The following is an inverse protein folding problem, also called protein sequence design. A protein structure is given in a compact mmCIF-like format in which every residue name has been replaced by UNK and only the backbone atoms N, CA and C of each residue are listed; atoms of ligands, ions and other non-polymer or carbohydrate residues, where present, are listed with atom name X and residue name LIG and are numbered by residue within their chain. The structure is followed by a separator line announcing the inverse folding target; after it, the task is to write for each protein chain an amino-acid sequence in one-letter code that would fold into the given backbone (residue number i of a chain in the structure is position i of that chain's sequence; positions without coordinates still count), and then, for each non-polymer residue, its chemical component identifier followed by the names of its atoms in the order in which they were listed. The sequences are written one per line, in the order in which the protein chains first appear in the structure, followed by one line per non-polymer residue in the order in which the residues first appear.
data_IF_821826468725
#
_entry.id   IF_821826468725
#
_cell.length_a   1.000
_cell.length_b   1.000
_cell.length_c   1.000
_cell.angle_alpha   90.00
_cell.angle_beta   90.00
_cell.angle_gamma   90.00
#
_symmetry.space_group_name_H-M   'P 1'
#
loop_
_entity.id
_entity.type
_entity.pdbx_description
1 polymer ?
#
# COMPACT_ATOMS: atom_id res chain seq x y z
N UNK A 1 5.51 27.54 21.96
CA UNK A 1 4.21 27.17 22.49
C UNK A 1 3.70 26.86 21.18
N UNK A 2 4.08 27.74 20.45
CA UNK A 2 3.26 27.63 18.89
C UNK A 2 4.32 26.07 17.97
N UNK A 3 5.81 26.26 18.41
CA UNK A 3 6.66 25.25 18.09
C UNK A 3 6.90 24.13 18.88
N UNK A 4 6.42 23.73 19.93
CA UNK A 4 6.19 22.21 20.51
C UNK A 4 5.31 21.37 19.78
N UNK A 5 4.05 21.98 19.18
CA UNK A 5 2.90 21.21 18.40
C UNK A 5 3.09 21.13 17.17
N UNK A 6 3.85 21.66 16.35
CA UNK A 6 4.13 21.12 15.39
C UNK A 6 4.94 19.78 15.11
N UNK A 7 5.66 19.59 15.60
CA UNK A 7 7.11 18.95 16.09
C UNK A 7 5.93 17.59 16.36
N UNK A 8 5.17 17.63 17.19
CA UNK A 8 4.90 16.73 18.22
C UNK A 8 3.80 15.75 16.68
N UNK A 9 3.23 16.58 15.92
CA UNK A 9 2.56 15.91 14.77
C UNK A 9 3.26 15.44 13.47
N UNK A 10 4.35 15.98 13.14
CA UNK A 10 5.65 15.92 12.26
C UNK A 10 6.23 14.13 12.79
N UNK A 11 6.35 14.48 14.30
CA UNK A 11 6.83 13.12 14.68
C UNK A 11 5.75 11.87 14.80
N UNK A 12 4.51 12.15 14.76
CA UNK A 12 3.66 11.19 14.57
C UNK A 12 3.26 10.68 13.48
N UNK A 13 3.68 11.58 12.52
CA UNK A 13 3.53 11.06 10.52
C UNK A 13 4.96 10.36 10.77
N UNK A 14 5.89 10.86 11.13
CA UNK A 14 7.12 9.81 11.10
C UNK A 14 7.26 8.42 11.67
N UNK A 15 6.84 8.53 12.37
CA UNK A 15 6.38 6.81 13.04
C UNK A 15 5.69 6.23 12.50
N UNK A 16 4.48 6.32 12.31
CA UNK A 16 3.56 6.46 11.10
C UNK A 16 4.50 5.04 10.00
N UNK A 17 5.14 6.63 8.78
CA UNK A 17 6.21 6.01 7.96
C UNK A 17 7.41 4.86 8.35
N UNK A 18 8.03 5.45 9.52
CA UNK A 18 8.89 4.25 10.21
C UNK A 18 8.06 2.84 10.31
N UNK A 19 6.66 2.68 11.08
CA UNK A 19 6.43 1.53 11.67
C UNK A 19 5.93 0.70 9.83
N UNK A 20 5.01 1.92 9.06
CA UNK A 20 4.65 1.12 7.86
C UNK A 20 5.74 0.70 6.31
N UNK A 21 7.14 1.00 7.01
CA UNK A 21 7.98 0.63 5.64
C UNK A 21 8.89 -0.24 6.47
N UNK A 22 9.48 -0.17 7.87
CA UNK A 22 10.70 -0.49 8.41
C UNK A 22 10.31 -1.34 10.07
N UNK A 23 8.82 -1.39 10.13
CA UNK A 23 8.32 -2.89 10.86
C UNK A 23 8.85 -1.93 12.58
N UNK A 24 8.79 -0.54 12.70
CA UNK A 24 9.04 -0.06 13.89
C UNK A 24 7.72 -0.46 14.74
N UNK A 25 7.53 -0.35 15.98
CA UNK A 25 6.01 -0.36 16.65
C UNK A 25 5.88 0.92 16.67
N UNK A 26 4.51 1.09 16.31
CA UNK A 26 4.25 2.58 16.38
C UNK A 26 3.48 3.08 17.58
N UNK A 27 4.53 3.84 18.28
CA UNK A 27 4.03 4.71 19.60
C UNK A 27 3.43 5.76 19.38
N UNK A 28 1.62 6.06 19.33
CA UNK A 28 0.85 6.72 19.68
C UNK A 28 0.64 6.69 20.78
N UNK A 29 0.94 7.83 21.44
CA UNK A 29 0.35 8.08 22.83
C UNK A 29 -1.05 8.99 23.04
N UNK A 30 -1.83 8.33 23.57
CA UNK A 30 -2.84 8.99 23.78
C UNK A 30 -3.73 10.70 24.26
N UNK A 31 -2.10 10.76 24.70
CA UNK A 31 -1.71 12.35 24.27
C UNK A 31 -1.83 13.10 22.90
N UNK A 32 -1.24 12.86 22.53
CA UNK A 32 -1.01 12.93 20.70
C UNK A 32 -2.24 12.81 20.49
N UNK A 33 -3.18 11.68 20.58
CA UNK A 33 -4.79 11.91 19.48
C UNK A 33 -5.62 12.93 20.47
N UNK A 34 -5.40 13.37 21.76
CA UNK A 34 -5.91 14.73 22.35
C UNK A 34 -5.47 15.81 21.85
N UNK A 35 -4.77 16.28 20.87
CA UNK A 35 -3.78 17.43 20.30
C UNK A 35 -4.79 17.94 19.22
N UNK A 36 -4.97 19.32 19.27
CA UNK A 36 -6.01 20.42 18.04
C UNK A 36 -5.12 19.93 16.96
N UNK A 37 -6.29 19.65 15.78
CA UNK A 37 -5.54 19.38 14.68
C UNK A 37 -5.12 20.63 13.95
N UNK A 38 -3.89 20.67 12.84
CA UNK A 38 -3.13 21.62 12.42
C UNK A 38 -4.15 22.07 11.67
N UNK A 39 -3.89 23.31 11.40
CA UNK A 39 -4.80 24.56 10.51
C UNK A 39 -4.44 24.08 9.04
N UNK A 40 -5.81 23.76 8.02
CA UNK A 40 -5.70 22.84 6.55
C UNK A 40 -4.97 24.04 5.84
N UNK A 41 -4.96 25.80 6.08
CA UNK A 41 -4.77 26.87 5.58
C UNK A 41 -2.92 26.68 5.16
N UNK A 42 -2.27 26.05 6.21
CA UNK A 42 -0.98 26.48 6.33
C UNK A 42 -0.23 25.61 5.74
N UNK A 43 1.06 26.05 4.95
CA UNK A 43 1.59 25.36 4.12
C UNK A 43 2.48 24.20 4.46
N UNK A 44 2.33 22.78 3.89
CA UNK A 44 2.86 21.98 4.59
C UNK A 44 4.56 21.69 4.01
N UNK A 45 5.45 22.63 4.58
CA UNK A 45 6.77 21.88 4.41
C UNK A 45 6.66 20.57 4.26
N UNK A 46 6.46 20.10 2.54
CA UNK A 46 6.65 18.51 1.92
C UNK A 46 8.22 18.50 1.69
N UNK A 47 9.22 18.80 2.41
CA UNK A 47 10.55 18.20 1.68
C UNK A 47 10.91 17.45 3.38
N UNK A 48 11.33 16.39 3.14
CA UNK A 48 11.75 15.28 3.91
C UNK A 48 11.97 15.95 5.31
N UNK A 49 11.53 15.53 6.56
CA UNK A 49 11.93 15.64 7.89
C UNK A 49 12.93 16.04 7.89
N UNK A 50 14.17 15.11 7.77
CA UNK A 50 15.31 15.82 8.06
C UNK A 50 15.69 17.06 7.19
N UNK A 51 15.46 17.59 6.01
CA UNK A 51 15.54 18.94 6.14
C UNK A 51 14.20 19.95 6.50
N UNK A 52 13.47 19.58 7.00
CA UNK A 52 12.25 20.33 7.80
C UNK A 52 13.06 20.65 9.27
N UNK A 53 13.20 19.25 9.73
CA UNK A 53 14.34 19.64 11.39
C UNK A 53 15.28 20.24 11.31
N UNK A 54 15.96 20.10 9.96
CA UNK A 54 17.10 21.45 9.65
C UNK A 54 16.77 22.85 9.74
N UNK A 55 15.26 23.00 8.98
CA UNK A 55 15.19 24.27 8.68
C UNK A 55 14.94 25.03 9.94
N UNK A 56 13.53 23.93 10.99
CA UNK A 56 13.16 24.34 12.21
C UNK A 56 14.39 24.70 13.10
N UNK A 57 15.09 24.01 13.00
CA UNK A 57 16.61 24.44 14.03
C UNK A 57 17.46 26.02 13.91
N UNK A 58 16.96 26.00 12.34
CA UNK A 58 17.96 27.25 11.93
C UNK A 58 16.89 28.60 11.80
N UNK A 59 15.17 28.32 12.18
CA UNK A 59 14.18 29.46 12.21
C UNK A 59 13.99 29.83 13.76
N UNK A 60 14.11 28.56 14.07
CA UNK A 60 14.00 28.77 15.90
C UNK A 60 14.87 30.18 15.97
N UNK A 61 16.28 30.57 15.23
CA UNK A 61 17.38 31.27 15.41
C UNK A 61 16.61 32.61 14.77
N UNK A 62 15.90 32.42 14.37
CA UNK A 62 15.84 33.89 13.70
C UNK A 62 13.78 33.72 13.32
N UNK A 63 13.37 34.20 14.61
CA UNK A 63 12.02 34.70 13.90
C UNK A 63 12.04 35.84 15.72
N UNK A 64 12.19 37.35 14.93
CA UNK A 64 11.81 38.30 16.27
C UNK A 64 10.57 38.80 15.42
N UNK A 65 10.04 39.81 16.32
CA UNK A 65 9.02 40.85 16.63
C UNK A 65 8.08 40.45 15.27
N UNK A 66 6.75 39.86 14.87
CA UNK A 66 5.73 41.05 14.69
C UNK A 66 4.37 39.99 15.29
N UNK A 67 3.41 41.61 15.62
CA UNK A 67 2.25 40.79 16.17
C UNK A 67 1.00 40.46 15.74
N UNK A 68 0.55 39.30 14.86
CA UNK A 68 -0.74 38.96 15.34
C UNK A 68 -1.73 38.14 16.22
N UNK A 69 -2.83 38.56 16.22
CA UNK A 69 -3.98 38.19 17.18
C UNK A 69 -3.87 36.63 17.69
N UNK A 70 -3.72 36.64 18.76
CA UNK A 70 -4.14 34.90 19.10
C UNK A 70 -5.56 34.01 18.06
N UNK A 71 -5.55 33.80 17.17
CA UNK A 71 -6.39 32.84 16.76
C UNK A 71 -7.15 31.99 17.63
N UNK A 72 -8.05 32.10 18.25
CA UNK A 72 -9.06 30.73 19.23
C UNK A 72 -8.34 29.53 18.80
N UNK A 73 -7.18 28.67 19.49
CA UNK A 73 -7.02 27.04 20.06
C UNK A 73 -7.68 26.36 20.12
N UNK A 74 -8.30 26.96 21.44
CA UNK A 74 -9.21 26.15 21.71
C UNK A 74 -10.80 25.39 21.28
N UNK A 75 -11.18 25.53 19.93
CA UNK A 75 -12.33 25.27 19.27
C UNK A 75 -12.10 24.33 18.19
N UNK A 76 -10.64 24.12 18.22
CA UNK A 76 -9.77 22.75 17.04
C UNK A 76 -10.44 21.08 16.99
N UNK A 77 -11.05 21.05 15.85
CA UNK A 77 -11.47 19.13 16.38
C UNK A 77 -9.59 19.02 16.63
N UNK A 78 -9.99 17.86 17.59
CA UNK A 78 -8.76 17.06 17.77
C UNK A 78 -8.50 15.40 16.71
N UNK A 79 -7.42 14.66 16.67
CA UNK A 79 -7.25 13.80 16.04
C UNK A 79 -8.44 12.29 16.55
N UNK A 80 -8.75 12.50 18.07
CA UNK A 80 -9.53 11.61 18.67
C UNK A 80 -11.21 11.97 17.89
N UNK A 81 -11.82 13.26 18.12
CA UNK A 81 -13.11 13.69 17.64
C UNK A 81 -13.08 13.16 16.44
N UNK A 82 -12.39 13.45 14.90
CA UNK A 82 -12.49 13.38 13.99
C UNK A 82 -12.24 11.80 13.62
N UNK A 83 -11.54 10.84 14.88
CA UNK A 83 -11.64 9.43 14.57
C UNK A 83 -12.74 8.86 14.96
N UNK A 84 -13.48 9.09 16.08
CA UNK A 84 -14.89 9.09 16.46
C UNK A 84 -15.60 9.12 15.91
N UNK A 85 -15.58 10.92 15.09
CA UNK A 85 -16.62 10.91 13.77
C UNK A 85 -16.83 9.81 12.44
N UNK A 86 -15.71 9.70 12.13
CA UNK A 86 -15.21 8.88 11.28
C UNK A 86 -15.80 7.31 11.30
N UNK A 87 -15.94 6.80 12.86
CA UNK A 87 -15.89 5.36 13.09
C UNK A 87 -17.95 5.41 13.04
N UNK A 88 -18.09 6.62 13.43
CA UNK A 88 -20.07 6.56 13.49
C UNK A 88 -20.20 7.32 12.63
N UNK A 89 -19.64 7.57 11.45
CA UNK A 89 -20.11 8.07 10.10
C UNK A 89 -20.58 9.54 10.16
N UNK A 90 -20.38 10.37 11.25
CA UNK A 90 -20.97 11.39 11.90
C UNK A 90 -20.15 12.38 11.01
N UNK A 91 -18.98 12.67 10.10
CA UNK A 91 -18.07 13.56 9.85
C UNK A 91 -18.73 14.39 9.03
N UNK A 92 -18.16 15.81 9.43
CA UNK A 92 -19.17 17.09 8.81
C UNK A 92 -18.52 16.84 6.95
N UNK A 93 -19.09 17.04 6.67
CA UNK A 93 -19.15 17.10 5.38
C UNK A 93 -17.62 16.97 4.58
N UNK A 94 -17.00 18.28 3.91
CA UNK A 94 -15.45 18.02 3.34
C UNK A 94 -14.27 18.07 4.46
N UNK A 95 -13.80 17.23 4.26
CA UNK A 95 -12.16 16.58 5.48
C UNK A 95 -11.64 17.28 4.53
N UNK A 96 -11.16 18.27 5.17
CA UNK A 96 -8.92 18.45 4.18
C UNK A 96 -8.19 17.45 4.36
N UNK A 97 -7.86 17.32 2.98
CA UNK A 97 -6.87 16.81 2.71
C UNK A 97 -5.55 15.61 3.81
N UNK A 98 -5.22 17.25 4.74
CA UNK A 98 -4.17 16.67 5.30
C UNK A 98 -4.56 16.35 6.82
N UNK A 99 -6.21 16.67 7.35
CA UNK A 99 -6.93 15.60 8.09
C UNK A 99 -7.31 14.20 8.11
N UNK A 100 -7.39 14.36 6.61
CA UNK A 100 -7.75 12.84 5.51
C UNK A 100 -6.70 11.61 5.98
N UNK A 101 -5.33 12.54 5.52
CA UNK A 101 -3.88 11.82 6.02
C UNK A 101 -3.58 11.52 7.43
N UNK A 102 -3.88 12.49 8.22
CA UNK A 102 -4.00 12.51 9.62
C UNK A 102 -4.77 11.02 10.21
N UNK A 103 -5.95 10.81 9.57
CA UNK A 103 -6.90 9.46 9.39
C UNK A 103 -6.40 8.42 9.46
N UNK A 104 -5.11 7.97 8.45
CA UNK A 104 -4.60 6.88 8.11
C UNK A 104 -3.66 6.27 9.47
N UNK A 105 -2.70 7.05 10.44
CA UNK A 105 -2.37 6.42 11.89
C UNK A 105 -3.32 6.19 12.42
N UNK A 106 -4.31 5.88 12.80
CA UNK A 106 -4.92 5.11 13.85
C UNK A 106 -5.43 4.24 13.41
N UNK A 107 -5.84 4.02 11.75
CA UNK A 107 -6.31 2.84 10.77
C UNK A 107 -5.09 1.82 10.87
N UNK A 108 -4.01 2.36 10.75
CA UNK A 108 -2.76 1.51 10.70
C UNK A 108 -2.82 0.88 12.07
N UNK A 109 -2.83 1.45 13.21
CA UNK A 109 -2.89 0.64 14.29
C UNK A 109 -4.05 -0.12 14.54
N UNK A 110 -5.21 -0.06 13.97
CA UNK A 110 -6.33 -0.77 14.24
C UNK A 110 -5.68 -2.36 13.27
N UNK A 111 -4.92 -1.88 11.96
CA UNK A 111 -4.62 -2.91 11.03
C UNK A 111 -4.10 -3.49 12.17
N UNK A 112 -2.78 -2.93 12.86
CA UNK A 112 -1.69 -3.91 13.63
C UNK A 112 -2.45 -4.83 14.24
N UNK A 113 -3.12 -4.04 15.28
CA UNK A 113 -4.04 -4.66 16.59
C UNK A 113 -4.71 -6.07 15.94
N UNK A 114 -5.70 -5.63 14.58
CA UNK A 114 -6.51 -6.80 14.00
C UNK A 114 -5.75 -8.13 13.58
N UNK A 115 -4.46 -7.44 13.47
CA UNK A 115 -3.36 -8.64 12.95
C UNK A 115 -3.08 -9.66 13.88
N UNK A 116 -2.90 -8.93 14.93
CA UNK A 116 -2.07 -9.62 16.49
C UNK A 116 -3.08 -10.08 16.98
N UNK A 117 -4.52 -9.52 17.01
CA UNK A 117 -5.44 -10.73 17.31
C UNK A 117 -5.77 -11.97 16.43
N UNK A 118 -6.20 -12.04 15.15
CA UNK A 118 -5.40 -12.83 14.50
C UNK A 118 -4.61 -13.75 14.24
N UNK A 119 -3.36 -13.38 14.62
CA UNK A 119 -2.17 -14.24 14.74
C UNK A 119 -2.83 -15.05 15.96
N UNK A 120 -2.64 -14.08 17.42
CA UNK A 120 -3.08 -14.99 18.45
C UNK A 120 -4.22 -15.70 19.04
N UNK A 121 -5.24 -15.82 17.91
CA UNK A 121 -6.62 -16.18 17.50
C UNK A 121 -6.01 -17.45 17.19
N UNK A 122 -5.28 -17.99 15.94
CA UNK A 122 -5.10 -19.05 15.35
C UNK A 122 -4.15 -19.87 16.40
N UNK A 123 -3.25 -19.34 17.09
CA UNK A 123 -2.38 -20.43 18.32
C UNK A 123 -3.51 -20.43 19.63
N UNK A 124 -4.48 -20.47 19.62
CA UNK A 124 -5.34 -20.41 21.34
C UNK A 124 -6.35 -21.11 20.98
N UNK A 125 -6.62 -22.04 19.38
CA UNK A 125 -7.90 -22.72 19.02
C UNK A 125 -9.22 -22.29 19.52
N UNK A 126 -9.56 -21.76 20.23
CA UNK A 126 -10.88 -20.90 20.55
C UNK A 126 -11.86 -20.30 19.38
N UNK A 127 -13.08 -20.93 18.98
CA UNK A 127 -13.73 -20.43 18.18
C UNK A 127 -14.33 -18.95 18.52
N UNK A 128 -14.38 -18.74 19.88
CA UNK A 128 -15.27 -17.23 19.98
C UNK A 128 -14.17 -16.00 19.83
N UNK A 129 -12.82 -16.58 20.02
CA UNK A 129 -12.05 -15.71 19.87
C UNK A 129 -10.98 -15.31 18.49
N UNK A 130 -11.43 -16.29 18.05
CA UNK A 130 -11.81 -16.17 16.40
C UNK A 130 -12.77 -15.76 15.33
N UNK A 131 -13.57 -15.69 15.75
CA UNK A 131 -15.07 -15.12 15.68
C UNK A 131 -14.03 -13.26 15.99
N UNK A 132 -14.32 -13.04 17.13
CA UNK A 132 -13.59 -11.80 17.40
C UNK A 132 -12.59 -11.08 16.76
N UNK A 133 -11.89 -11.73 16.09
CA UNK A 133 -10.44 -11.76 16.03
C UNK A 133 -10.55 -11.41 14.38
N UNK A 134 -11.34 -12.17 13.67
CA UNK A 134 -12.33 -11.76 12.11
C UNK A 134 -12.83 -10.58 12.00
N UNK A 135 -13.96 -10.80 13.41
CA UNK A 135 -14.56 -9.41 13.04
C UNK A 135 -14.03 -7.49 13.17
N UNK A 136 -13.06 -7.65 14.10
CA UNK A 136 -12.06 -6.31 14.17
C UNK A 136 -11.76 -6.99 12.68
N UNK A 137 -11.44 -7.96 11.99
CA UNK A 137 -10.23 -7.30 10.68
C UNK A 137 -11.29 -6.79 9.95
N UNK A 138 -12.67 -7.58 9.95
CA UNK A 138 -13.61 -6.69 8.83
C UNK A 138 -13.98 -5.77 8.98
N UNK A 139 -14.23 -5.25 10.41
CA UNK A 139 -14.56 -3.75 10.81
C UNK A 139 -13.10 -2.78 10.16
N UNK A 140 -12.45 -3.09 10.10
CA UNK A 140 -10.77 -2.21 9.79
C UNK A 140 -10.93 -2.49 8.92
N UNK A 141 -11.36 -3.14 7.36
CA UNK A 141 -11.36 -3.23 5.96
C UNK A 141 -12.40 -2.35 6.17
N UNK A 142 -13.69 -2.28 6.42
CA UNK A 142 -14.83 -1.13 6.16
C UNK A 142 -14.44 0.14 6.63
N UNK A 143 -13.32 0.28 7.75
CA UNK A 143 -12.92 1.79 8.01
C UNK A 143 -12.03 2.21 6.60
N UNK A 144 -10.73 1.30 6.43
CA UNK A 144 -10.13 1.52 5.14
C UNK A 144 -11.17 1.99 4.16
N UNK A 145 -11.94 1.21 3.72
CA UNK A 145 -12.76 1.16 2.29
C UNK A 145 -13.34 2.49 2.58
N UNK A 146 -13.83 3.07 3.30
CA UNK A 146 -14.73 4.18 3.68
C UNK A 146 -13.75 5.40 3.60
N UNK A 147 -12.39 5.41 4.16
CA UNK A 147 -11.74 6.25 3.98
C UNK A 147 -10.63 6.54 2.69
N UNK A 148 -11.47 5.34 1.68
CA UNK A 148 -10.56 5.62 0.58
C UNK A 148 -12.08 6.38 -0.44
N UNK A 149 -13.06 6.03 0.12
CA UNK A 149 -13.95 6.86 -0.66
C UNK A 149 -14.25 8.07 -0.52
N UNK A 150 -13.99 8.63 0.55
CA UNK A 150 -13.77 9.64 1.09
C UNK A 150 -12.47 10.50 0.84
N UNK A 151 -11.40 9.83 0.33
CA UNK A 151 -9.86 10.19 -0.29
C UNK A 151 -10.61 11.15 -1.66
N UNK A 152 -11.09 10.04 -2.30
CA UNK A 152 -11.48 9.78 -3.93
C UNK A 152 -12.33 11.19 -4.09
N UNK A 153 -13.68 11.01 -3.23
CA UNK A 153 -14.41 11.74 -3.82
C UNK A 153 -13.78 13.81 -3.07
N UNK A 154 -12.86 13.90 -2.03
CA UNK A 154 -12.46 15.27 -2.04
C UNK A 154 -11.39 15.98 -3.29
N UNK A 155 -11.23 14.52 -3.64
CA UNK A 155 -10.07 14.86 -5.23
C UNK A 155 -10.92 15.29 -5.91
N UNK A 156 -12.10 14.63 -6.50
CA UNK A 156 -12.95 14.84 -7.89
C UNK A 156 -13.58 16.34 -7.87
N UNK A 157 -13.08 17.02 -7.30
CA UNK A 157 -13.87 18.54 -6.87
C UNK A 157 -12.86 19.82 -6.90
N UNK A 158 -11.08 19.31 -6.74
CA UNK A 158 -10.19 20.17 -6.89
C UNK A 158 -9.26 19.39 -8.05
N UNK A 159 -9.64 20.21 -9.10
CA UNK A 159 -8.47 19.62 -10.81
C UNK A 159 -7.39 19.28 -10.68
N UNK A 160 -6.66 19.29 -9.59
CA UNK A 160 -4.84 18.87 -9.61
C UNK A 160 -5.21 17.79 -8.31
N UNK A 161 -4.21 16.44 -8.62
CA UNK A 161 -3.58 15.75 -7.59
C UNK A 161 -2.39 16.50 -6.88
N UNK A 162 -2.99 16.63 -5.82
CA UNK A 162 -1.63 17.37 -5.04
C UNK A 162 -0.49 16.31 -4.36
N UNK A 163 0.64 16.24 -4.28
CA UNK A 163 1.46 15.46 -4.14
C UNK A 163 1.18 14.87 -2.83
N UNK A 164 0.09 15.47 -1.31
CA UNK A 164 0.10 15.14 -0.86
C UNK A 164 -1.22 13.77 -0.92
N UNK A 165 -1.87 14.28 -1.25
CA UNK A 165 -3.09 13.21 -1.78
C UNK A 165 -2.48 12.13 -2.68
N UNK A 166 -1.36 12.11 -3.15
CA UNK A 166 -0.86 10.54 -3.56
C UNK A 166 -0.48 9.94 -2.77
N UNK A 167 0.79 10.16 -2.38
CA UNK A 167 1.68 9.84 -0.60
C UNK A 167 0.52 9.43 0.26
N UNK A 168 -0.73 10.11 0.20
CA UNK A 168 -1.73 9.06 1.45
C UNK A 168 -2.64 8.01 0.77
N UNK A 169 -2.99 8.33 -0.32
CA UNK A 169 -3.12 7.10 -1.42
C UNK A 169 -2.11 5.83 -1.21
N UNK A 170 -0.56 6.18 -1.49
CA UNK A 170 0.43 5.19 -1.65
C UNK A 170 0.34 4.71 0.19
N UNK A 171 0.15 5.44 0.98
CA UNK A 171 0.16 4.85 2.36
C UNK A 171 -1.16 3.88 2.99
N UNK A 172 -2.18 4.26 2.34
CA UNK A 172 -3.43 3.61 2.21
C UNK A 172 -3.40 2.19 1.84
N UNK A 173 -2.70 2.37 0.73
CA UNK A 173 -2.55 1.16 0.06
C UNK A 173 -1.30 -0.03 0.79
N UNK A 174 -0.25 0.01 1.07
CA UNK A 174 0.28 -0.04 1.94
C UNK A 174 -0.29 -0.50 3.47
N UNK A 175 -1.22 0.19 4.34
CA UNK A 175 -1.57 0.21 5.32
C UNK A 175 -2.68 -1.14 5.06
N UNK A 176 -3.40 -1.36 4.48
CA UNK A 176 -4.55 -2.24 3.91
C UNK A 176 -3.56 -3.30 3.34
N UNK A 177 -2.59 -3.42 2.71
CA UNK A 177 -1.17 -4.54 1.90
C UNK A 177 -0.83 -5.20 3.09
N UNK A 178 -0.73 -4.86 4.70
CA UNK A 178 -0.65 -5.46 5.27
C UNK A 178 -1.85 -5.72 6.04
N UNK A 179 -2.66 -5.56 5.73
CA UNK A 179 -4.24 -6.26 6.24
C UNK A 179 -4.02 -7.63 6.14
N UNK A 180 -3.73 -7.72 4.38
CA UNK A 180 -4.06 -8.56 3.36
C UNK A 180 -2.58 -9.50 3.23
N UNK A 181 -1.93 -9.23 3.94
CA UNK A 181 -0.31 -10.04 3.85
C UNK A 181 0.49 -9.77 5.05
N UNK A 182 1.24 -11.08 5.59
CA UNK A 182 2.35 -10.55 6.28
C UNK A 182 3.57 -10.27 5.89
N UNK A 183 3.69 -8.86 5.62
CA UNK A 183 4.72 -8.57 5.04
C UNK A 183 6.15 -9.04 5.83
N UNK A 184 6.12 -8.90 7.49
CA UNK A 184 7.38 -9.67 7.81
C UNK A 184 8.10 -10.94 7.73
N UNK A 185 6.82 -11.59 7.46
CA UNK A 185 7.07 -13.22 6.87
C UNK A 185 7.25 -13.23 5.48
N UNK A 186 6.78 -12.18 4.78
CA UNK A 186 7.12 -11.96 3.01
C UNK A 186 8.65 -11.64 3.24
N UNK A 187 9.03 -10.66 3.79
CA UNK A 187 10.38 -10.40 4.04
C UNK A 187 11.35 -11.19 4.72
N UNK A 188 11.46 -11.86 5.44
CA UNK A 188 11.98 -13.18 6.25
C UNK A 188 12.50 -13.79 5.09
N UNK A 189 11.87 -14.11 3.77
CA UNK A 189 12.06 -14.91 2.45
C UNK A 189 13.36 -14.72 2.01
N UNK A 190 13.91 -12.85 2.18
CA UNK A 190 14.77 -12.73 1.83
C UNK A 190 16.18 -12.74 2.15
N UNK A 191 16.45 -13.24 3.16
CA UNK A 191 17.62 -13.93 4.45
C UNK A 191 18.18 -15.19 3.83
N UNK A 192 19.22 -15.25 3.30
CA UNK A 192 19.25 -16.29 2.48
C UNK A 192 20.31 -17.42 3.47
N UNK A 193 20.89 -17.02 4.86
CA UNK A 193 21.07 -17.06 6.09
C UNK A 193 19.97 -17.94 6.78
N UNK A 194 18.60 -17.84 6.82
CA UNK A 194 17.86 -18.38 7.62
C UNK A 194 16.56 -19.78 7.59
N UNK A 195 16.65 -19.96 6.05
CA UNK A 195 15.80 -21.01 5.42
C UNK A 195 16.59 -21.90 4.77
N UNK A 196 15.96 -23.16 5.09
CA UNK A 196 16.00 -24.46 4.15
C UNK A 196 14.99 -23.91 3.13
N UNK A 197 15.15 -24.71 1.78
CA UNK A 197 14.26 -24.38 0.85
C UNK A 197 13.29 -25.64 0.59
N UNK A 198 12.90 -26.11 2.25
CA UNK A 198 12.13 -27.13 2.56
C UNK A 198 10.75 -26.35 3.14
N UNK A 199 11.30 -24.91 4.24
CA UNK A 199 10.57 -24.22 4.99
C UNK A 199 9.74 -23.16 3.87
N UNK A 200 10.82 -22.70 3.00
CA UNK A 200 9.74 -22.19 1.98
C UNK A 200 8.68 -22.58 0.83
N UNK A 201 8.81 -23.82 0.08
CA UNK A 201 8.27 -24.84 -0.54
C UNK A 201 6.87 -25.11 0.44
N UNK A 202 7.28 -25.36 2.34
CA UNK A 202 5.74 -25.59 3.21
C UNK A 202 5.12 -24.37 3.45
N UNK A 203 5.86 -23.19 3.35
CA UNK A 203 5.52 -21.75 3.73
C UNK A 203 4.45 -21.08 1.98
N UNK A 204 4.91 -21.38 1.22
CA UNK A 204 3.80 -21.16 -0.25
C UNK A 204 2.46 -21.86 -0.16
N UNK A 205 3.31 -23.50 0.02
CA UNK A 205 1.84 -24.44 0.50
C UNK A 205 1.10 -24.00 1.00
N UNK A 206 1.05 -23.52 2.47
CA UNK A 206 0.19 -23.11 3.41
C UNK A 206 -0.30 -21.41 3.34
N UNK A 207 -0.27 -21.17 2.13
CA UNK A 207 -0.53 -19.61 1.80
C UNK A 207 0.17 -18.50 2.57
N UNK A 208 1.44 -18.97 3.20
CA UNK A 208 1.95 -18.35 4.10
C UNK A 208 2.15 -16.68 3.58
N UNK A 209 1.77 -16.12 4.71
CA UNK A 209 1.78 -14.47 4.66
C UNK A 209 0.63 -14.13 3.85
N UNK A 210 -0.49 -14.58 3.50
CA UNK A 210 -1.34 -13.69 2.74
C UNK A 210 -2.74 -14.14 3.69
N UNK A 211 -3.31 -13.21 3.52
CA UNK A 211 -4.88 -13.74 4.42
C UNK A 211 -6.14 -13.61 3.36
N UNK A 212 -5.77 -12.44 2.36
CA UNK A 212 -6.08 -11.93 0.66
C UNK A 212 -5.10 -11.89 0.07
N UNK A 213 -4.64 -13.22 -1.09
CA UNK A 213 -3.71 -12.88 -2.34
C UNK A 213 -4.30 -12.25 -3.16
N UNK A 214 -5.49 -12.07 -3.24
CA UNK A 214 -5.89 -11.01 -4.71
C UNK A 214 -6.13 -9.48 -4.23
N UNK A 215 -6.57 -9.54 -2.94
CA UNK A 215 -6.13 -7.79 -2.45
C UNK A 215 -4.66 -7.81 -2.23
N UNK A 216 -4.45 -8.30 -1.79
CA UNK A 216 -2.41 -8.07 -1.52
C UNK A 216 -2.03 -7.86 -2.88
N UNK A 217 -2.40 -8.12 -4.03
CA UNK A 217 -2.30 -8.02 -5.76
C UNK A 217 -2.80 -6.66 -5.51
N UNK A 218 -3.96 -6.75 -6.11
CA UNK A 218 -4.59 -5.06 -6.29
C UNK A 218 -3.50 -3.82 -5.92
N UNK A 219 -3.76 -3.83 -4.39
CA UNK A 219 -2.63 -3.08 -3.31
C UNK A 219 -1.18 -2.55 -3.56
N UNK A 220 -0.91 -4.26 -4.22
CA UNK A 220 0.49 -3.72 -4.74
C UNK A 220 0.59 -2.97 -5.87
N UNK A 221 -0.57 -3.33 -6.66
CA UNK A 221 -0.59 -3.05 -8.28
C UNK A 221 -0.78 -1.06 -7.80
N UNK A 222 -1.46 -0.98 -7.22
CA UNK A 222 -2.17 0.71 -7.24
C UNK A 222 -1.20 1.23 -6.51
N UNK A 223 0.05 1.37 -4.69
CA UNK A 223 0.72 1.28 -4.85
C UNK A 223 1.61 2.16 -5.71
N UNK A 224 2.18 0.56 -6.47
CA UNK A 224 3.34 1.01 -7.21
C UNK A 224 2.59 1.91 -8.34
N UNK A 225 1.68 1.76 -9.19
CA UNK A 225 0.57 3.30 -10.24
C UNK A 225 0.93 4.75 -9.42
N UNK A 226 0.56 4.74 -8.06
CA UNK A 226 0.77 6.37 -7.41
C UNK A 226 2.12 6.72 -6.85
N UNK A 227 3.07 5.24 -6.10
CA UNK A 227 4.14 5.59 -6.75
C UNK A 227 4.88 5.79 -7.95
N UNK A 228 5.07 5.46 -9.06
CA UNK A 228 5.30 5.96 -9.96
C UNK A 228 5.03 7.46 -10.37
N UNK A 229 3.28 7.89 -10.38
CA UNK A 229 3.26 9.25 -10.31
C UNK A 229 3.46 10.10 -9.43
N UNK A 230 4.39 9.95 -8.39
CA UNK A 230 5.13 11.10 -7.98
C UNK A 230 5.87 11.42 -8.54
N UNK A 231 6.38 12.50 -8.57
CA UNK A 231 7.99 13.40 -9.33
C UNK A 231 8.78 12.66 -8.84
N UNK A 232 10.01 13.41 -9.50
CA UNK A 232 11.38 12.55 -8.31
C UNK A 232 11.67 13.39 -7.60
N UNK A 233 11.71 14.97 -7.82
CA UNK A 233 11.83 15.78 -6.95
C UNK A 233 10.80 15.56 -5.54
N UNK A 234 9.94 15.21 -5.50
CA UNK A 234 8.79 15.03 -4.46
C UNK A 234 8.93 13.88 -3.37
N UNK A 235 9.45 12.91 -4.00
CA UNK A 235 9.51 11.42 -3.56
C UNK A 235 9.78 11.60 -1.84
N UNK A 236 9.35 10.84 -1.53
CA UNK A 236 9.52 10.27 0.03
C UNK A 236 10.41 9.46 0.19
N UNK A 237 11.60 9.91 1.46
CA UNK A 237 12.80 8.80 1.50
C UNK A 237 12.38 7.33 1.81
N UNK A 238 11.37 6.99 2.11
CA UNK A 238 10.74 5.58 2.19
C UNK A 238 10.54 4.58 0.77
N UNK A 239 10.23 5.80 0.08
CA UNK A 239 10.11 5.16 -1.36
C UNK A 239 10.93 3.75 -1.60
N UNK A 240 12.29 3.32 -1.82
CA UNK A 240 12.91 2.03 -1.67
C UNK A 240 11.66 0.85 -1.13
N UNK A 241 11.94 1.06 0.01
CA UNK A 241 11.55 0.58 1.23
C UNK A 241 9.72 0.28 0.84
N UNK A 242 9.42 1.08 -0.32
CA UNK A 242 8.01 1.15 -0.22
C UNK A 242 8.08 0.02 -1.77
N UNK A 243 8.47 0.25 -2.43
CA UNK A 243 8.99 -0.61 -3.79
C UNK A 243 9.38 -1.91 -3.71
N UNK A 244 10.55 -1.84 -2.71
CA UNK A 244 10.69 -3.57 -2.06
C UNK A 244 9.72 -4.36 -1.72
N UNK A 245 8.29 -3.73 -0.38
CA UNK A 245 7.47 -4.36 0.02
C UNK A 245 6.32 -5.15 -1.02
N UNK A 246 6.17 -4.29 -2.16
CA UNK A 246 5.13 -4.38 -3.03
C UNK A 246 5.55 -5.31 -3.86
N UNK A 247 7.18 -5.08 -5.11
CA UNK A 247 7.67 -6.42 -5.43
C UNK A 247 7.95 -7.54 -4.67
N UNK A 248 8.37 -7.55 -3.59
CA UNK A 248 8.33 -8.84 -2.96
C UNK A 248 7.04 -9.58 -2.40
N UNK A 249 5.92 -8.72 -2.45
CA UNK A 249 4.46 -9.40 -2.60
C UNK A 249 4.78 -9.79 -3.54
N UNK A 250 4.61 -9.25 -4.62
CA UNK A 250 4.19 -9.78 -5.69
C UNK A 250 4.95 -10.74 -6.19
N UNK A 251 6.52 -10.97 -6.15
CA UNK A 251 6.69 -12.35 -6.14
C UNK A 251 6.48 -13.14 -5.28
N UNK A 252 6.30 -13.07 -4.28
CA UNK A 252 6.16 -14.12 -3.22
C UNK A 252 4.15 -15.12 -3.36
N UNK A 253 3.60 -14.26 -4.15
CA UNK A 253 2.40 -14.19 -4.88
C UNK A 253 2.01 -14.90 -6.25
N UNK A 254 3.35 -14.71 -7.01
CA UNK A 254 3.72 -15.40 -8.09
C UNK A 254 4.03 -16.66 -8.13
N UNK A 255 4.20 -17.23 -6.98
CA UNK A 255 4.79 -18.80 -6.28
C UNK A 255 3.62 -19.40 -5.93
N UNK A 256 2.65 -18.89 -5.28
CA UNK A 256 1.05 -19.62 -5.45
C UNK A 256 0.31 -19.92 -6.37
N UNK A 257 0.27 -21.11 -6.33
CA UNK A 257 -0.82 -21.92 -7.77
C UNK A 257 -2.06 -21.18 -7.57
N UNK A 258 -2.54 -20.97 -9.16
CA UNK A 258 -3.86 -21.23 -8.73
C UNK A 258 -4.06 -21.82 -8.45
N UNK A 259 -5.92 -21.94 -7.30
CA UNK A 259 -6.13 -22.34 -6.46
C UNK A 259 -6.42 -23.90 -7.03
N UNK A 260 -6.82 -23.83 -8.55
CA UNK A 260 -7.07 -25.34 -8.96
C UNK A 260 -6.03 -25.33 -10.56
N UNK A 261 -4.64 -25.07 -10.05
CA UNK A 261 -3.91 -26.23 -11.01
C UNK A 261 -4.27 -27.64 -11.65
N UNK A 262 -5.11 -28.18 -12.19
CA UNK A 262 -5.35 -29.76 -12.72
C UNK A 262 -4.07 -29.78 -13.34
N UNK A 263 -3.41 -31.03 -12.27
CA UNK A 263 -1.61 -31.06 -13.18
C UNK A 263 -1.85 -31.63 -14.69
N UNK A 264 -2.78 -31.37 -15.40
CA UNK A 264 -2.78 -31.72 -16.71
C UNK A 264 -2.58 -30.62 -17.90
N UNK A 265 -2.42 -29.92 -17.53
CA UNK A 265 -2.19 -28.59 -18.47
C UNK A 265 -1.27 -28.68 -18.76
N UNK A 266 -0.38 -28.57 -19.89
CA UNK A 266 1.20 -28.34 -20.27
C UNK A 266 1.82 -27.12 -20.25
N UNK A 267 2.88 -26.97 -19.75
CA UNK A 267 3.08 -25.50 -19.56
C UNK A 267 3.41 -24.31 -20.51
N UNK A 268 2.84 -23.22 -20.20
CA UNK A 268 3.16 -22.17 -20.53
C UNK A 268 4.77 -21.48 -20.43
N UNK A 269 5.22 -22.40 -21.14
CA UNK A 269 6.86 -22.40 -21.46
C UNK A 269 7.19 -21.22 -22.73
N UNK A 270 7.25 -19.89 -21.96
CA UNK A 270 7.73 -18.67 -23.65
C UNK A 270 6.65 -18.59 -24.36
N UNK A 271 5.93 -17.48 -23.72
CA UNK A 271 5.33 -16.62 -24.79
C UNK A 271 5.30 -15.05 -25.05
N UNK A 272 6.11 -14.52 -25.32
CA UNK A 272 6.15 -12.98 -25.65
C UNK A 272 4.61 -12.87 -26.64
N UNK A 273 3.56 -12.61 -26.24
CA UNK A 273 2.49 -12.16 -26.52
C UNK A 273 3.02 -10.46 -27.90
N UNK A 274 2.67 -10.44 -29.14
CA UNK A 274 3.12 -9.63 -29.56
C UNK A 274 1.53 -8.51 -28.76
N UNK A 275 1.79 -7.41 -29.44
CA UNK A 275 1.29 -6.62 -28.35
C UNK A 275 -0.52 -6.11 -29.20
N UNK A 276 -0.66 -6.53 -30.96
CA UNK A 276 -1.30 -5.78 -31.57
C UNK A 276 -2.45 -6.21 -32.23
N UNK A 277 -3.01 -7.43 -31.28
CA UNK A 277 -3.98 -8.17 -31.84
C UNK A 277 -5.36 -7.37 -30.10
N UNK A 278 -4.33 -6.76 -29.34
CA UNK A 278 -5.72 -6.15 -28.03
C UNK A 278 -6.74 -5.29 -28.31
N UNK A 279 -6.11 -3.83 -29.27
CA UNK A 279 -6.78 -3.23 -29.02
C UNK A 279 -7.72 -2.83 -29.98
N UNK A 280 -8.66 -4.10 -30.67
CA UNK A 280 -9.76 -4.14 -31.67
C UNK A 280 -11.27 -4.17 -31.40
N UNK A 281 -11.25 -3.93 -30.12
CA UNK A 281 -12.57 -3.95 -29.40
C UNK A 281 -12.93 -2.74 -29.26
N UNK A 282 -14.05 -2.11 -29.89
CA UNK A 282 -14.56 -0.45 -30.14
C UNK A 282 -15.79 -0.86 -28.94
N UNK A 283 -16.41 0.12 -28.23
CA UNK A 283 -17.02 0.13 -27.01
C UNK A 283 -18.59 -0.15 -27.81
N UNK A 284 -18.92 -0.06 -28.96
CA UNK A 284 -20.38 -0.22 -29.02
C UNK A 284 -20.55 -1.16 -29.99
N UNK A 285 -21.58 -2.87 -29.64
CA UNK A 285 -21.78 -3.32 -30.00
C UNK A 285 -22.50 -4.17 -28.83
N UNK A 286 -23.88 -4.02 -28.65
CA UNK A 286 -24.81 -5.27 -27.55
C UNK A 286 -25.31 -5.89 -28.47
N UNK A 287 -24.66 -7.21 -28.37
CA UNK A 287 -25.58 -8.66 -28.95
C UNK A 287 -25.58 -8.77 -27.89
N UNK A 288 -26.79 -10.05 -27.63
CA UNK A 288 -27.46 -10.70 -26.83
C UNK A 288 -27.01 -12.22 -26.70
N UNK A 289 -26.95 -12.32 -25.25
CA UNK A 289 -26.02 -13.87 -24.83
C UNK A 289 -26.63 -15.09 -25.82
N UNK A 290 -26.01 -15.76 -26.79
CA UNK A 290 -26.08 -17.25 -26.91
C UNK A 290 -24.78 -17.39 -27.20
N UNK A 291 -24.33 -18.79 -26.96
CA UNK A 291 -23.24 -19.75 -27.48
C UNK A 291 -21.55 -19.70 -27.48
N UNK A 292 -21.15 -20.74 -26.36
CA UNK A 292 -20.19 -21.02 -26.24
C UNK A 292 -18.58 -20.86 -26.75
N UNK A 293 -18.25 -20.24 -26.13
CA UNK A 293 -16.66 -20.24 -25.73
C UNK A 293 -16.19 -20.83 -24.94
N UNK A 294 -15.10 -21.34 -24.22
CA UNK A 294 -14.34 -21.31 -23.20
C UNK A 294 -14.01 -20.51 -22.56
N UNK A 295 -14.45 -19.91 -21.24
CA UNK A 295 -14.03 -18.88 -20.16
C UNK A 295 -12.60 -18.37 -20.57
N UNK A 296 -12.14 -17.82 -21.74
CA UNK A 296 -10.95 -17.16 -21.78
C UNK A 296 -10.12 -16.52 -20.90
N UNK A 297 -8.56 -16.31 -20.47
CA UNK A 297 -8.39 -15.35 -19.44
C UNK A 297 -8.39 -14.58 -20.04
N UNK A 298 -8.37 -13.33 -18.80
CA UNK A 298 -8.89 -12.14 -19.32
C UNK A 298 -7.43 -11.62 -18.36
N UNK A 299 -6.21 -10.76 -19.31
CA UNK A 299 -5.63 -10.30 -18.80
C UNK A 299 -6.21 -8.64 -18.15
N UNK A 300 -5.58 -8.20 -17.23
CA UNK A 300 -5.85 -7.34 -16.34
C UNK A 300 -4.45 -6.41 -15.69
N UNK A 301 -4.62 -5.47 -15.81
CA UNK A 301 -3.36 -4.54 -15.53
C UNK A 301 -3.90 -4.23 -14.15
N UNK A 302 -2.82 -4.43 -12.91
CA UNK A 302 -3.55 -4.91 -11.71
C UNK A 302 -2.94 -2.88 -10.85
N UNK A 303 -2.45 -2.25 -12.36
CA UNK A 303 -2.25 -0.96 -11.83
C UNK A 303 -2.73 0.05 -12.67
N UNK A 304 -3.45 -0.53 -13.66
CA UNK A 304 -4.63 0.20 -14.60
C UNK A 304 -5.71 0.40 -13.67
N UNK A 305 -6.31 -0.69 -12.85
CA UNK A 305 -7.64 -0.68 -12.42
C UNK A 305 -8.44 0.19 -11.41
N UNK A 306 -9.64 0.54 -11.24
CA UNK A 306 -10.11 0.72 -10.11
C UNK A 306 -10.93 -0.15 -9.24
N UNK A 307 -10.71 0.40 -7.87
CA UNK A 307 -11.22 -0.40 -6.78
C UNK A 307 -12.81 -0.95 -7.27
N UNK A 308 -13.56 -0.24 -7.67
CA UNK A 308 -14.89 -0.54 -8.07
C UNK A 308 -14.91 -1.81 -9.14
N UNK A 309 -13.91 -2.13 -10.10
CA UNK A 309 -13.67 -3.30 -11.29
C UNK A 309 -14.09 -4.04 -10.28
N UNK A 310 -15.36 -5.03 -10.84
CA UNK A 310 -15.81 -6.10 -10.85
C UNK A 310 -14.54 -7.19 -10.95
N UNK A 311 -13.52 -7.11 -11.78
CA UNK A 311 -12.44 -8.24 -11.71
C UNK A 311 -11.67 -8.56 -10.08
N UNK A 312 -11.56 -7.45 -9.40
CA UNK A 312 -11.24 -8.01 -7.89
C UNK A 312 -12.30 -8.55 -6.69
N UNK A 313 -13.60 -8.49 -7.24
CA UNK A 313 -14.43 -9.27 -6.46
C UNK A 313 -14.89 -10.20 -6.92
N UNK A 314 -14.79 -10.73 -7.71
CA UNK A 314 -14.84 -12.21 -8.22
C UNK A 314 -13.94 -13.34 -7.56
N UNK A 315 -14.88 -14.53 -6.55
CA UNK A 315 -14.37 -15.60 -6.52
C UNK A 315 -13.56 -16.55 -7.20
N UNK A 316 -13.73 -16.19 -8.27
CA UNK A 316 -13.22 -17.24 -9.47
C UNK A 316 -12.43 -16.33 -9.74
N UNK A 317 -11.24 -15.43 -9.15
CA UNK A 317 -10.11 -14.30 -9.84
C UNK A 317 -9.14 -15.44 -10.69
N UNK A 318 -8.18 -16.08 -9.84
CA UNK A 318 -7.38 -16.82 -10.25
C UNK A 318 -7.48 -17.34 -11.37
N UNK A 319 -8.72 -17.98 -11.34
CA UNK A 319 -9.50 -19.00 -13.18
C UNK A 319 -9.68 -18.06 -14.18
N UNK A 320 -10.25 -17.01 -13.83
CA UNK A 320 -10.63 -15.76 -14.55
C UNK A 320 -9.43 -14.96 -15.35
N UNK A 321 -8.81 -14.62 -14.56
CA UNK A 321 -7.73 -13.16 -14.63
C UNK A 321 -5.76 -13.60 -14.42
N UNK A 322 -5.78 -13.00 -16.03
CA UNK A 322 -4.18 -12.95 -15.93
C UNK A 322 -3.80 -11.45 -14.96
N UNK A 323 -3.20 -11.36 -14.18
CA UNK A 323 -2.90 -9.91 -13.41
C UNK A 323 -1.52 -9.94 -14.04
N UNK A 324 -1.87 -8.44 -14.88
CA UNK A 324 -0.26 -8.23 -15.19
C UNK A 324 0.13 -6.46 -14.55
N UNK A 325 1.40 -6.14 -14.53
CA UNK A 325 2.23 -4.76 -14.54
C UNK A 325 2.06 -4.23 -15.55
N UNK A 326 1.85 -2.88 -15.57
CA UNK A 326 2.34 -2.05 -16.42
C UNK A 326 3.72 -1.43 -16.52
N UNK A 327 4.74 -1.90 -17.84
CA UNK A 327 6.02 -1.06 -17.78
C UNK A 327 5.64 0.25 -18.18
N UNK A 328 6.50 0.91 -17.71
CA UNK A 328 7.52 2.47 -18.13
C UNK A 328 7.44 2.91 -19.93
N UNK A 329 8.07 1.21 -20.57
CA UNK A 329 8.26 1.11 -21.83
C UNK A 329 7.15 0.85 -23.00
N UNK A 330 5.38 1.17 -22.18
CA UNK A 330 4.26 0.26 -22.49
C UNK A 330 4.45 -1.32 -23.08
N UNK A 331 5.54 -1.88 -22.31
CA UNK A 331 5.66 -3.29 -21.87
C UNK A 331 4.28 -3.68 -20.83
N UNK A 332 4.10 -4.92 -20.75
CA UNK A 332 3.71 -5.51 -19.51
C UNK A 332 4.35 -6.89 -19.05
N UNK A 333 4.25 -6.93 -17.40
CA UNK A 333 5.10 -8.14 -16.50
C UNK A 333 4.01 -8.83 -15.96
N UNK A 334 3.60 -10.28 -16.57
CA UNK A 334 2.73 -11.01 -16.31
C UNK A 334 3.23 -11.48 -14.35
N UNK A 335 2.35 -11.46 -13.86
CA UNK A 335 2.54 -12.39 -12.16
C UNK A 335 3.00 -13.42 -12.18
N UNK A 336 3.11 -14.31 -12.82
CA UNK A 336 3.59 -15.66 -13.11
C UNK A 336 5.30 -15.89 -13.09
N UNK A 337 5.94 -14.31 -13.86
CA UNK A 337 7.10 -14.65 -14.19
C UNK A 337 7.34 -13.71 -13.04
N UNK A 338 7.98 -14.63 -12.28
CA UNK A 338 8.56 -14.09 -10.91
C UNK A 338 9.99 -13.49 -10.90
N UNK A 339 10.97 -13.90 -12.06
CA UNK A 339 12.05 -12.96 -12.17
C UNK A 339 11.88 -11.25 -12.75
N UNK A 340 10.60 -11.64 -13.86
CA UNK A 340 10.29 -10.10 -14.49
C UNK A 340 9.75 -9.05 -13.28
N UNK A 341 9.49 -10.13 -12.37
CA UNK A 341 8.39 -9.23 -11.27
C UNK A 341 9.88 -8.71 -10.56
N UNK A 342 10.76 -9.28 -10.21
CA UNK A 342 12.29 -8.30 -9.51
C UNK A 342 12.90 -7.57 -10.68
N UNK A 343 13.07 -7.99 -11.66
CA UNK A 343 13.81 -6.76 -13.12
C UNK A 343 12.62 -5.51 -12.81
N UNK A 344 11.49 -5.82 -12.70
CA UNK A 344 10.15 -4.86 -13.13
C UNK A 344 10.86 -4.03 -11.85
N UNK A 345 11.22 -4.38 -10.31
CA UNK A 345 11.66 -3.79 -9.52
C UNK A 345 12.69 -2.57 -9.63
N UNK A 346 13.64 -3.56 -10.09
CA UNK A 346 15.02 -2.95 -10.35
C UNK A 346 15.08 -1.69 -10.86
N UNK A 347 14.40 -2.33 -11.83
CA UNK A 347 14.14 -1.02 -13.30
C UNK A 347 13.41 0.31 -12.60
N UNK A 348 12.41 0.00 -11.91
CA UNK A 348 11.37 0.95 -11.06
C UNK A 348 12.63 2.12 -10.21
N UNK A 349 13.36 1.18 -9.59
CA UNK A 349 14.45 1.57 -8.53
C UNK A 349 15.44 2.61 -9.91
N UNK A 350 16.04 1.79 -10.86
CA UNK A 350 16.85 2.50 -11.44
C UNK A 350 16.62 4.18 -12.54
N UNK A 351 15.59 3.74 -12.55
CA UNK A 351 14.93 4.79 -13.38
C UNK A 351 14.78 6.33 -12.47
N UNK A 352 15.92 6.42 -11.68
CA UNK A 352 15.77 7.02 -10.73
C UNK A 352 17.06 7.74 -10.03
N UNK A 353 17.64 8.96 -9.62
CA UNK A 353 18.87 9.17 -8.83
C UNK A 353 19.06 8.34 -8.16
N UNK A 354 20.70 7.53 -7.92
CA UNK A 354 20.86 6.82 -7.00
C UNK A 354 20.72 7.03 -5.38
N UNK A 355 20.59 6.48 -4.60
CA UNK A 355 20.17 6.30 -3.24
C UNK A 355 20.93 5.29 -3.08
N UNK A 356 21.58 5.26 -1.81
CA UNK A 356 22.16 4.28 -0.92
C UNK A 356 21.15 3.19 -0.38
N UNK A 357 19.61 3.52 0.09
CA UNK A 357 19.04 2.69 0.36
C UNK A 357 18.28 2.16 -1.28
N UNK A 358 18.21 2.77 -2.37
CA UNK A 358 17.85 2.43 -3.88
C UNK A 358 18.75 1.29 -4.07
N UNK A 359 19.99 1.70 -4.00
CA UNK A 359 21.14 0.73 -4.33
C UNK A 359 21.16 -0.87 -3.06
N UNK A 360 20.67 -0.44 -2.05
CA UNK A 360 20.70 -2.07 -1.25
C UNK A 360 19.28 -2.72 -1.84
N UNK A 361 18.43 -1.85 -2.06
CA UNK A 361 16.75 -2.78 -2.66
C UNK A 361 17.66 -3.38 -3.51
N UNK A 362 17.67 -3.03 -4.60
CA UNK A 362 18.41 -3.50 -6.24
C UNK A 362 19.60 -4.97 -5.89
N UNK A 363 19.79 -4.44 -4.89
CA UNK A 363 21.00 -5.37 -4.61
C UNK A 363 20.59 -7.17 -3.94
N UNK A 364 19.58 -6.54 -3.15
CA UNK A 364 18.89 -7.30 -2.49
C UNK A 364 18.27 -8.15 -3.55
N UNK A 365 17.36 -7.40 -4.28
CA UNK A 365 16.52 -8.36 -5.80
C UNK A 365 17.17 -8.86 -6.33
N UNK A 366 18.22 -8.76 -7.19
CA UNK A 366 19.50 -9.00 -7.32
C UNK A 366 19.77 -10.40 -6.64
N UNK A 367 20.36 -10.69 -5.74
CA UNK A 367 20.30 -11.85 -5.05
C UNK A 367 19.56 -12.48 -4.66
N UNK A 368 18.08 -11.86 -4.27
CA UNK A 368 17.38 -12.94 -4.33
C UNK A 368 17.00 -13.95 -5.98
N UNK A 369 17.24 -13.20 -6.75
CA UNK A 369 16.52 -13.52 -8.29
C UNK A 369 17.91 -14.78 -8.58
N UNK A 370 19.38 -14.29 -8.26
CA UNK A 370 20.09 -15.40 -8.48
C UNK A 370 20.01 -16.66 -7.48
N UNK A 371 19.76 -16.15 -6.10
CA UNK A 371 19.84 -17.84 -5.24
C UNK A 371 18.20 -18.23 -5.75
N UNK A 372 17.41 -18.11 -6.73
CA UNK A 372 16.32 -18.66 -7.48
C UNK A 372 16.76 -19.54 -8.56
N UNK A 373 17.06 -18.47 -9.19
CA UNK A 373 18.01 -19.40 -10.91
C UNK A 373 18.92 -19.75 -10.69
N UNK A 374 19.34 -20.53 -9.78
CA UNK A 374 20.76 -20.91 -9.51
C UNK A 374 20.37 -22.57 -9.28
N UNK A 375 18.93 -23.04 -8.71
CA UNK A 375 18.71 -24.09 -8.46
C UNK A 375 17.64 -24.21 -9.25
#
# INVERSE_FOLDING_TARGET
MHVDESIGIQLGQMDQELSLFHDVEQALSLSDLARPLPDPNLPCHTRSIIQTSYWYLIDGLHSDVSAAKPQSFELRPTLKQLLQDFIHGTLPGRVPPRHLQLLLHPLQSLTYQSRSLLSWARSTSSLVFSGIAASSVLETERLLRSWYILATEAHNEQDAYTNDTIVSLILYHFIFLNLAANLADIERLTNPGILDLTFWQRFLQNQGGFRSRQEAIFHCGQALRHLRGVGAAARPWWWPAAVRRAILTLWAASHLAPVNADPNIPGASSSVFPMEDVWQQNPMDVVPETNLSAPGLCIVAIDGVAPEDACFRNTNWSEKYIPVLTRLDEGVVVLTDAMGILEYGISLINAFPRSPEGEAVVAMLKGLGQAWEGK
#
